data_IF_142743177653
#
_entry.id   IF_142743177653
#
_cell.length_a   1.000
_cell.length_b   1.000
_cell.length_c   1.000
_cell.angle_alpha   90.00
_cell.angle_beta   90.00
_cell.angle_gamma   90.00
#
_symmetry.space_group_name_H-M   'P 1'
#
loop_
_entity.id
_entity.type
_entity.pdbx_description
1 polymer ?
#
# COMPACT_ATOMS: atom_id res chain seq x y z
N UNK A 1 12.88 14.36 -3.45
CA UNK A 1 13.60 15.25 -4.01
C UNK A 1 12.84 16.28 -3.17
N UNK A 2 11.60 15.97 -2.12
CA UNK A 2 10.84 16.81 -1.14
C UNK A 2 9.47 17.03 -2.40
N UNK A 3 9.31 15.86 -3.33
CA UNK A 3 8.03 16.28 -4.08
C UNK A 3 6.93 15.30 -3.65
N UNK A 4 5.48 15.54 -4.12
CA UNK A 4 4.84 14.58 -3.85
C UNK A 4 5.25 13.16 -5.04
N UNK A 5 5.03 12.24 -4.66
CA UNK A 5 4.88 11.07 -5.41
C UNK A 5 3.77 9.94 -5.33
N UNK A 6 2.95 9.74 -6.37
CA UNK A 6 1.80 8.59 -6.16
C UNK A 6 2.68 7.01 -6.03
N UNK A 7 2.69 6.53 -4.87
CA UNK A 7 3.24 5.32 -5.28
C UNK A 7 2.02 4.76 -5.40
N UNK A 8 2.25 3.57 -6.31
CA UNK A 8 1.47 2.03 -6.13
C UNK A 8 2.32 0.81 -6.34
N UNK A 9 1.82 0.25 -5.61
CA UNK A 9 2.52 -1.47 -5.27
C UNK A 9 1.58 -2.55 -5.56
N UNK A 10 1.56 -3.48 -6.31
CA UNK A 10 0.90 -4.74 -6.61
C UNK A 10 1.73 -6.49 -6.22
N UNK A 11 1.02 -7.16 -5.45
CA UNK A 11 1.27 -8.27 -5.38
C UNK A 11 0.84 -9.31 -5.73
N UNK A 12 0.54 -10.46 -6.60
CA UNK A 12 -0.23 -11.62 -6.81
C UNK A 12 0.67 -13.10 -6.70
N UNK A 13 -0.30 -13.76 -5.25
CA UNK A 13 -0.16 -14.62 -5.21
C UNK A 13 0.27 -15.68 -6.31
N UNK A 14 -0.40 -15.99 -7.31
CA UNK A 14 0.14 -16.76 -8.30
C UNK A 14 1.32 -16.07 -8.92
N UNK A 15 2.16 -17.41 -9.05
CA UNK A 15 3.65 -17.02 -9.54
C UNK A 15 4.57 -15.59 -8.73
N UNK A 16 3.76 -15.04 -7.84
CA UNK A 16 4.23 -14.37 -6.68
C UNK A 16 4.63 -12.99 -7.50
N UNK A 17 4.43 -12.75 -8.44
CA UNK A 17 4.25 -11.60 -9.44
C UNK A 17 4.06 -10.29 -8.32
N UNK A 18 4.83 -8.99 -8.66
CA UNK A 18 5.06 -8.20 -7.88
C UNK A 18 5.56 -6.78 -8.78
N UNK A 19 4.76 -5.55 -8.85
CA UNK A 19 5.53 -4.28 -9.39
C UNK A 19 5.43 -2.97 -8.80
N UNK A 20 6.23 -1.95 -8.95
CA UNK A 20 6.08 -0.66 -8.22
C UNK A 20 5.84 0.26 -8.96
N UNK A 21 4.95 1.03 -9.05
CA UNK A 21 4.94 2.30 -9.79
C UNK A 21 5.11 3.73 -9.15
N UNK A 22 5.76 4.67 -9.91
CA UNK A 22 5.51 5.85 -9.34
C UNK A 22 5.55 6.99 -10.30
N UNK A 23 4.77 7.48 -9.89
CA UNK A 23 4.26 8.61 -10.57
C UNK A 23 3.70 8.45 -12.01
N UNK A 24 2.62 6.96 -11.89
CA UNK A 24 2.16 5.99 -12.60
C UNK A 24 3.02 5.08 -13.77
N UNK A 25 4.45 5.18 -13.19
CA UNK A 25 5.26 4.62 -14.19
C UNK A 25 5.72 3.69 -13.32
N UNK A 26 5.91 2.17 -13.95
CA UNK A 26 6.42 1.00 -13.80
C UNK A 26 8.11 1.14 -13.28
N UNK A 27 7.98 1.15 -12.39
CA UNK A 27 10.47 1.40 -11.78
C UNK A 27 10.60 0.32 -11.21
N UNK A 28 9.76 -0.88 -10.88
CA UNK A 28 10.35 -1.81 -10.69
C UNK A 28 9.37 -3.39 -10.78
N UNK A 29 9.99 -4.62 -11.10
CA UNK A 29 9.07 -5.62 -11.09
C UNK A 29 9.95 -6.80 -10.87
N UNK A 30 8.89 -7.83 -10.22
CA UNK A 30 9.47 -9.48 -10.19
C UNK A 30 8.48 -10.37 -9.77
N UNK A 31 9.22 -11.46 -10.03
CA UNK A 31 8.45 -12.93 -9.92
C UNK A 31 8.93 -13.74 -8.27
N UNK A 32 7.81 -14.66 -7.62
CA UNK A 32 8.60 -15.58 -7.10
C UNK A 32 8.68 -15.43 -5.54
N UNK A 33 7.94 -13.26 -5.52
CA UNK A 33 7.70 -13.20 -4.19
C UNK A 33 6.66 -13.72 -3.23
N UNK A 34 6.76 -14.19 -2.09
CA UNK A 34 5.79 -15.13 -1.55
C UNK A 34 4.76 -16.01 -2.14
N UNK A 35 5.34 -16.78 -3.13
CA UNK A 35 4.76 -17.69 -4.25
C UNK A 35 3.76 -18.51 -3.88
N UNK A 36 2.76 -18.91 -4.17
CA UNK A 36 1.52 -19.45 -3.37
C UNK A 36 0.99 -18.71 -1.90
N UNK A 37 1.50 -17.85 -1.45
CA UNK A 37 1.27 -17.20 -0.20
C UNK A 37 -0.07 -16.66 -0.26
N UNK A 38 -0.67 -16.70 1.09
CA UNK A 38 -1.67 -15.96 1.20
C UNK A 38 -1.66 -14.84 2.21
N UNK A 39 -2.45 -13.67 1.98
CA UNK A 39 -2.27 -12.44 2.98
C UNK A 39 -3.51 -12.84 4.13
N UNK A 40 -3.09 -13.09 5.58
CA UNK A 40 -3.96 -13.73 6.42
C UNK A 40 -5.02 -12.55 6.99
N UNK A 41 -5.89 -12.93 7.26
CA UNK A 41 -6.86 -12.07 7.84
C UNK A 41 -6.71 -12.00 9.42
N UNK A 42 -7.47 -11.02 9.77
CA UNK A 42 -7.12 -10.55 11.16
C UNK A 42 -5.91 -9.77 11.46
N UNK A 43 -5.61 -9.39 10.73
CA UNK A 43 -4.45 -8.08 10.86
C UNK A 43 -5.35 -6.59 11.36
N UNK A 44 -3.93 -5.66 11.48
CA UNK A 44 -4.22 -4.37 11.89
C UNK A 44 -3.84 -3.32 11.00
N UNK A 45 -3.76 -2.31 9.92
CA UNK A 45 -3.31 -1.47 9.07
C UNK A 45 -2.81 -0.22 10.06
N UNK A 46 -1.48 0.42 9.85
CA UNK A 46 -1.13 1.28 10.93
C UNK A 46 -0.61 1.82 9.90
N UNK A 47 -0.92 3.28 10.01
CA UNK A 47 0.27 4.20 9.27
C UNK A 47 1.35 4.87 10.04
N UNK A 48 2.18 5.35 9.27
CA UNK A 48 3.41 5.90 10.06
C UNK A 48 4.38 5.20 10.74
N UNK A 49 4.20 4.07 11.27
CA UNK A 49 4.72 3.52 12.07
C UNK A 49 4.76 1.81 11.74
N UNK A 50 5.87 1.58 11.93
CA UNK A 50 6.82 -0.04 11.59
C UNK A 50 5.92 -1.09 12.80
N UNK A 51 5.30 -2.41 12.54
CA UNK A 51 4.83 -3.29 13.20
C UNK A 51 5.67 -4.49 13.76
N UNK A 52 6.44 -4.29 14.68
CA UNK A 52 6.96 -5.67 15.01
C UNK A 52 5.79 -6.93 15.99
N UNK A 53 4.50 -6.77 15.70
CA UNK A 53 3.46 -7.29 16.26
C UNK A 53 2.11 -6.55 15.93
N UNK A 54 0.74 -7.40 15.93
CA UNK A 54 -0.46 -6.84 15.55
C UNK A 54 -0.31 -5.63 16.23
N UNK A 55 -1.07 -4.70 15.77
CA UNK A 55 -1.42 -3.21 16.41
C UNK A 55 -0.01 -2.67 17.00
N UNK A 56 1.15 -3.36 16.79
CA UNK A 56 2.21 -2.61 18.39
C UNK A 56 3.93 -2.37 18.27
N UNK A 57 4.48 -2.82 18.91
CA UNK A 57 5.86 -3.03 18.70
C UNK A 57 6.63 -1.87 17.94
N UNK A 58 5.89 -0.60 17.91
CA UNK A 58 6.59 0.69 17.22
C UNK A 58 7.72 1.06 18.07
N UNK A 59 9.10 1.52 16.72
CA UNK A 59 10.55 1.98 16.83
C UNK A 59 10.15 3.23 16.85
N UNK A 60 10.20 4.49 17.50
CA UNK A 60 10.64 5.86 16.38
C UNK A 60 11.84 5.85 15.70
N UNK A 61 12.34 5.38 15.83
CA UNK A 61 13.46 5.31 14.87
C UNK A 61 13.26 4.75 13.06
N UNK A 62 11.62 3.74 13.19
CA UNK A 62 11.44 3.12 12.27
C UNK A 62 10.09 4.11 11.38
N UNK A 63 9.62 5.15 12.73
CA UNK A 63 8.61 6.01 12.18
C UNK A 63 8.85 6.71 11.04
N UNK A 64 7.74 7.18 10.13
CA UNK A 64 7.17 7.58 8.91
C UNK A 64 7.82 9.14 8.93
N UNK A 65 8.19 9.81 9.04
CA UNK A 65 7.81 11.78 9.44
C UNK A 65 7.79 12.05 7.59
N UNK A 66 6.62 13.03 7.79
CA UNK A 66 5.75 13.36 6.04
C UNK A 66 4.50 13.13 6.53
N UNK A 67 3.95 13.48 4.97
CA UNK A 67 2.92 13.64 4.78
C UNK A 67 2.46 12.29 3.61
N UNK A 68 1.07 11.61 4.56
CA UNK A 68 0.82 10.32 3.84
C UNK A 68 -1.09 11.18 3.41
N UNK A 69 -1.42 10.43 2.25
CA UNK A 69 -3.19 11.33 1.57
C UNK A 69 -3.69 9.73 1.04
N UNK A 70 -4.48 9.82 0.67
CA UNK A 70 -4.89 8.98 -0.27
C UNK A 70 -4.57 7.36 -0.38
N UNK A 71 -4.47 6.99 1.06
CA UNK A 71 -4.25 5.44 0.66
C UNK A 71 -5.37 4.28 0.82
N UNK A 72 -5.25 4.11 -0.31
CA UNK A 72 -6.31 2.92 -0.81
C UNK A 72 -5.61 1.53 -1.19
N UNK A 73 -6.69 0.45 -1.17
CA UNK A 73 -6.14 -0.55 -0.61
C UNK A 73 -7.53 -1.70 -1.80
N UNK A 74 -7.02 -2.64 -2.64
CA UNK A 74 -7.72 -3.62 -3.45
C UNK A 74 -6.88 -4.71 -3.01
N UNK A 75 -8.06 -5.77 -3.00
CA UNK A 75 -8.15 -7.20 -3.07
C UNK A 75 -7.81 -8.26 -4.64
N UNK A 76 -7.20 -6.72 -5.58
CA UNK A 76 -7.11 -7.18 -6.76
C UNK A 76 -5.92 -6.75 -7.10
N UNK A 77 -5.23 -7.05 -8.31
CA UNK A 77 -4.11 -6.36 -8.75
C UNK A 77 -4.90 -5.24 -10.14
N UNK A 78 -4.89 -4.00 -9.74
CA UNK A 78 -4.66 -3.53 -10.72
C UNK A 78 -4.11 -2.94 -12.15
N UNK A 79 -4.73 -2.69 -13.44
CA UNK A 79 -3.96 -2.84 -14.59
C UNK A 79 -3.32 -1.63 -14.85
N UNK A 80 -2.48 -0.96 -15.17
CA UNK A 80 -1.01 -0.05 -15.99
C UNK A 80 -2.39 1.22 -15.93
N UNK A 81 -3.60 0.95 -16.89
CA UNK A 81 -4.25 1.91 -17.30
C UNK A 81 -4.65 2.67 -15.87
N UNK A 82 -5.71 1.46 -15.17
CA UNK A 82 -6.14 2.01 -13.92
C UNK A 82 -4.54 2.67 -13.32
N UNK A 83 -3.61 2.25 -12.80
CA UNK A 83 -2.45 3.02 -12.10
C UNK A 83 -2.12 4.57 -12.53
N UNK A 84 -2.50 4.65 -14.03
CA UNK A 84 -1.79 5.59 -14.72
C UNK A 84 -3.07 6.82 -14.29
N UNK A 85 -4.03 6.75 -13.65
CA UNK A 85 -5.20 7.60 -13.69
C UNK A 85 -5.14 8.45 -12.48
N UNK A 86 -3.92 7.94 -12.15
CA UNK A 86 -3.33 9.06 -10.26
C UNK A 86 -4.72 8.51 -9.29
N UNK A 87 -3.78 8.55 -8.11
CA UNK A 87 -4.97 8.47 -7.00
C UNK A 87 -6.31 9.34 -6.48
N UNK A 88 -6.40 10.46 -7.52
CA UNK A 88 -7.58 10.74 -7.07
C UNK A 88 -8.78 10.41 -7.71
N UNK A 89 -9.10 10.05 -8.53
CA UNK A 89 -9.97 8.83 -8.34
C UNK A 89 -10.72 7.28 -8.27
N UNK A 90 -9.79 6.81 -7.62
CA UNK A 90 -10.07 5.64 -7.04
C UNK A 90 -10.09 5.08 -6.01
N UNK A 91 -11.41 4.62 -5.21
CA UNK A 91 -11.59 4.19 -4.18
C UNK A 91 -11.37 2.46 -4.16
N UNK A 92 -10.57 2.14 -3.10
CA UNK A 92 -10.29 0.94 -2.66
C UNK A 92 -11.42 0.40 -2.74
N UNK A 93 -11.55 -1.66 -2.80
CA UNK A 93 -12.53 -2.26 -2.02
C UNK A 93 -12.11 -2.69 -0.68
N UNK A 94 -11.14 -2.73 0.31
CA UNK A 94 -10.33 -2.59 1.15
C UNK A 94 -10.22 -1.87 1.82
N UNK A 95 -9.93 -1.08 2.07
CA UNK A 95 -9.57 0.28 2.39
C UNK A 95 -9.69 1.68 1.07
N UNK A 96 -10.76 2.41 1.60
CA UNK A 96 -10.95 3.43 1.27
C UNK A 96 -10.76 5.03 1.77
N UNK A 97 -9.54 5.37 1.47
CA UNK A 97 -9.19 6.86 2.46
C UNK A 97 -10.30 7.85 2.71
N UNK A 98 -11.56 7.80 1.71
CA UNK A 98 -12.62 8.89 1.93
C UNK A 98 -13.49 8.22 2.74
N UNK A 99 -14.12 7.14 3.07
CA UNK A 99 -14.92 6.22 3.27
C UNK A 99 -14.35 4.99 4.63
N UNK A 100 -13.42 5.09 5.03
CA UNK A 100 -13.06 4.29 6.11
C UNK A 100 -12.95 5.06 7.42
N UNK A 101 -12.89 4.87 8.50
CA UNK A 101 -13.04 4.94 9.68
C UNK A 101 -11.22 5.12 9.84
N UNK A 102 -11.13 6.27 10.10
CA UNK A 102 -9.08 6.29 10.51
C UNK A 102 -9.10 6.66 12.10
N UNK A 103 -8.81 6.09 12.98
CA UNK A 103 -8.35 6.56 14.35
C UNK A 103 -7.12 6.93 14.21
N UNK A 104 -7.06 8.48 14.76
CA UNK A 104 -6.06 8.92 14.66
C UNK A 104 -5.06 8.95 16.43
N UNK A 105 -3.53 8.36 16.45
CA UNK A 105 -3.25 8.59 17.51
C UNK A 105 -1.77 9.30 17.80
N UNK A 106 -1.56 10.04 18.96
CA UNK A 106 -0.72 10.60 19.07
C UNK A 106 0.05 11.34 20.16
#
# INVERSE_FOLDING_TARGET
DGERHAICVTWRSTGGAWQVYMDGTLKKSGFRLNLGGKVRSGGTWILAQDQDKVGGGFDPNQAFSGELSQVNLWDRVLTAAEIGTGPCGQHGNVIDWETTDIEVFG
#
